data_IF_668976818515
#
_entry.id   IF_668976818515
#
_cell.length_a   1.000
_cell.length_b   1.000
_cell.length_c   1.000
_cell.angle_alpha   90.00
_cell.angle_beta   90.00
_cell.angle_gamma   90.00
#
_symmetry.space_group_name_H-M   'P 1'
#
loop_
_entity.id
_entity.type
_entity.pdbx_description
1 polymer ?
#
# COMPACT_ATOMS: atom_id res chain seq x y z
N UNK A 1 36.78 -26.00 -60.75
CA UNK A 1 36.32 -25.10 -61.61
C UNK A 1 35.24 -23.92 -61.95
N UNK A 2 36.08 -22.15 -62.26
CA UNK A 2 36.11 -21.41 -63.54
C UNK A 2 34.51 -21.75 -63.69
N UNK A 3 34.00 -20.70 -63.98
CA UNK A 3 33.11 -19.59 -65.09
C UNK A 3 31.85 -18.68 -64.54
N UNK A 4 32.65 -17.34 -64.53
CA UNK A 4 31.92 -15.97 -65.53
C UNK A 4 30.92 -15.69 -65.26
N UNK A 5 30.64 -14.18 -64.37
CA UNK A 5 30.58 -12.92 -65.21
C UNK A 5 29.60 -12.75 -65.74
N UNK A 6 28.84 -11.73 -65.37
CA UNK A 6 28.49 -10.62 -66.28
C UNK A 6 27.78 -9.93 -65.59
N UNK A 7 28.60 -8.17 -66.11
CA UNK A 7 27.92 -6.98 -65.49
C UNK A 7 27.08 -6.91 -66.73
N UNK A 8 25.69 -5.74 -66.52
CA UNK A 8 25.22 -5.06 -67.29
C UNK A 8 24.83 -3.22 -66.96
N UNK A 9 25.76 -2.35 -67.75
CA UNK A 9 25.88 -1.01 -67.04
C UNK A 9 24.83 -0.44 -68.07
N UNK A 10 23.94 0.24 -67.75
CA UNK A 10 23.28 1.30 -69.24
C UNK A 10 22.97 2.60 -68.19
N UNK A 11 23.61 3.30 -68.97
CA UNK A 11 23.89 4.92 -68.81
C UNK A 11 22.76 6.32 -68.82
N UNK A 12 22.60 6.76 -67.95
CA UNK A 12 22.36 8.18 -67.87
C UNK A 12 21.67 9.08 -68.93
N UNK A 13 20.49 9.98 -68.10
CA UNK A 13 20.09 11.09 -68.50
C UNK A 13 20.16 11.85 -67.38
N UNK A 14 20.61 13.22 -68.16
CA UNK A 14 20.42 14.42 -67.20
C UNK A 14 19.09 15.72 -67.36
N UNK A 15 18.65 15.88 -66.83
CA UNK A 15 18.11 17.59 -66.89
C UNK A 15 17.18 17.63 -65.20
N UNK A 16 17.62 19.35 -65.40
CA UNK A 16 17.37 20.27 -63.94
C UNK A 16 15.69 20.53 -63.90
N UNK A 17 15.46 20.57 -62.94
CA UNK A 17 13.72 21.28 -62.76
C UNK A 17 13.66 21.88 -61.49
N UNK A 18 13.75 23.18 -61.51
CA UNK A 18 13.17 23.89 -60.23
C UNK A 18 12.06 24.29 -60.14
N UNK A 19 11.20 23.77 -59.47
CA UNK A 19 10.09 24.58 -58.90
C UNK A 19 9.73 24.91 -57.58
N UNK A 20 9.60 26.06 -57.16
CA UNK A 20 9.59 26.71 -56.01
C UNK A 20 7.62 26.78 -56.00
N UNK A 21 7.09 26.35 -54.32
CA UNK A 21 5.26 27.00 -54.20
C UNK A 21 4.96 25.68 -53.93
N UNK A 22 3.96 24.94 -53.56
CA UNK A 22 3.50 25.23 -51.82
C UNK A 22 2.68 24.95 -51.44
N UNK A 23 3.09 23.64 -50.15
CA UNK A 23 1.60 23.40 -49.75
C UNK A 23 2.07 23.53 -48.39
N UNK A 24 1.10 24.24 -47.22
CA UNK A 24 1.06 24.40 -45.79
C UNK A 24 0.49 23.44 -44.89
N UNK A 25 0.75 23.26 -43.78
CA UNK A 25 0.23 22.55 -42.67
C UNK A 25 1.50 21.61 -41.98
N UNK A 26 2.18 23.07 -40.66
CA UNK A 26 1.27 23.00 -39.51
C UNK A 26 1.82 22.58 -38.28
N UNK A 27 2.27 23.13 -37.61
CA UNK A 27 2.97 23.19 -36.46
C UNK A 27 3.03 21.56 -35.54
N UNK A 28 4.12 21.61 -34.95
CA UNK A 28 4.17 21.53 -33.30
C UNK A 28 3.78 19.88 -33.17
N UNK A 29 4.79 18.94 -33.29
CA UNK A 29 4.51 17.52 -32.47
C UNK A 29 5.76 17.66 -31.29
N UNK A 30 4.87 18.35 -30.20
CA UNK A 30 6.21 18.34 -29.14
C UNK A 30 6.77 16.86 -28.75
N UNK A 31 7.98 16.50 -29.04
CA UNK A 31 8.49 15.21 -28.51
C UNK A 31 8.01 15.02 -26.62
N UNK A 32 6.90 14.86 -25.86
CA UNK A 32 7.00 14.72 -24.92
C UNK A 32 8.20 13.66 -24.32
N UNK A 33 8.36 13.57 -23.16
CA UNK A 33 9.14 12.51 -22.51
C UNK A 33 8.60 11.58 -22.34
N UNK A 34 9.44 9.91 -22.84
CA UNK A 34 9.23 9.01 -23.22
C UNK A 34 9.32 8.40 -21.91
N UNK A 35 8.78 8.81 -20.68
CA UNK A 35 8.90 8.12 -19.40
C UNK A 35 8.09 6.80 -19.13
N UNK A 36 7.81 5.86 -20.42
CA UNK A 36 7.29 4.85 -20.05
C UNK A 36 9.03 4.17 -18.81
N UNK A 37 8.58 4.27 -17.85
CA UNK A 37 9.30 3.35 -17.01
C UNK A 37 9.24 1.62 -17.41
N UNK A 38 10.98 1.38 -17.99
CA UNK A 38 10.59 0.56 -18.29
C UNK A 38 10.62 -1.17 -17.29
N UNK A 39 9.29 -1.61 -16.98
CA UNK A 39 8.46 -2.34 -15.99
C UNK A 39 9.84 -3.18 -15.63
N UNK A 40 10.36 -3.24 -14.54
CA UNK A 40 11.23 -4.04 -14.00
C UNK A 40 11.25 -5.15 -14.42
N UNK A 41 12.07 -6.31 -14.74
CA UNK A 41 11.65 -7.47 -15.34
C UNK A 41 11.57 -8.49 -13.83
N UNK A 42 11.41 -8.15 -12.61
CA UNK A 42 10.95 -8.66 -11.43
C UNK A 42 9.17 -7.85 -10.86
N UNK A 43 8.69 -9.23 -11.04
CA UNK A 43 7.12 -9.05 -10.26
C UNK A 43 7.35 -7.98 -8.81
N UNK A 44 6.92 -7.23 -8.75
CA UNK A 44 6.34 -6.62 -7.40
C UNK A 44 5.12 -6.87 -6.73
N UNK A 45 5.42 -6.84 -5.28
CA UNK A 45 4.24 -7.24 -4.41
C UNK A 45 3.08 -6.04 -4.35
N UNK A 46 2.09 -6.13 -4.39
CA UNK A 46 0.58 -5.35 -4.90
C UNK A 46 1.03 -4.30 -3.16
N UNK A 47 0.68 -2.93 -3.63
CA UNK A 47 0.29 -2.13 -2.81
C UNK A 47 -1.15 -1.72 -2.58
N UNK A 48 -1.46 -2.20 -1.43
CA UNK A 48 -2.80 -1.28 -0.33
C UNK A 48 -2.88 -0.32 -0.43
N UNK A 49 -3.79 0.90 -0.78
CA UNK A 49 -3.76 2.39 -0.33
C UNK A 49 -4.70 2.55 0.10
N UNK A 50 -5.95 2.19 0.25
CA UNK A 50 -7.80 2.10 0.90
C UNK A 50 -8.27 1.31 0.68
N UNK A 51 -9.56 1.03 1.70
CA UNK A 51 -10.60 0.23 1.76
C UNK A 51 -11.46 1.43 1.76
N UNK A 52 -13.04 1.23 0.99
CA UNK A 52 -14.11 1.85 1.12
C UNK A 52 -15.02 0.82 1.34
N UNK A 53 -16.29 1.00 1.89
CA UNK A 53 -17.71 0.44 2.39
C UNK A 53 -18.48 0.55 1.43
N UNK A 54 -18.86 -0.49 0.24
CA UNK A 54 -20.27 0.10 -0.60
C UNK A 54 -21.29 -0.99 0.21
N UNK A 55 -22.37 -0.58 1.10
CA UNK A 55 -22.75 -1.11 2.18
C UNK A 55 -22.14 -2.15 3.03
N UNK A 56 -22.76 -3.72 2.85
CA UNK A 56 -22.06 -4.78 3.53
C UNK A 56 -20.31 -5.05 2.71
N UNK A 57 -19.94 -4.12 1.28
CA UNK A 57 -18.95 -4.55 0.73
C UNK A 57 -18.15 -4.15 0.79
N UNK A 58 -16.97 -4.46 1.67
CA UNK A 58 -15.34 -3.72 1.52
C UNK A 58 -14.85 -4.28 0.10
N UNK A 59 -14.80 -2.77 -0.14
CA UNK A 59 -13.63 -2.89 -1.62
C UNK A 59 -12.54 -2.02 -1.69
N UNK A 60 -11.15 -3.06 -1.56
CA UNK A 60 -10.01 -3.14 -1.67
C UNK A 60 -9.72 -2.44 -2.46
N UNK A 61 -8.26 -1.44 -2.70
CA UNK A 61 -8.13 -0.59 -3.37
C UNK A 61 -6.92 -0.41 -3.47
N UNK A 62 -5.84 -0.71 -4.93
CA UNK A 62 -4.40 0.03 -4.90
C UNK A 62 -3.53 0.06 -6.01
N UNK A 63 -2.32 -0.38 -5.97
CA UNK A 63 -1.27 -0.28 -6.84
C UNK A 63 -0.99 -1.88 -7.44
N UNK A 64 -0.78 -2.55 -8.32
CA UNK A 64 0.28 -3.38 -8.98
C UNK A 64 0.85 -3.00 -10.07
N UNK A 65 1.59 -3.83 -10.89
CA UNK A 65 2.29 -3.69 -12.25
C UNK A 65 1.01 -4.08 -13.34
N UNK A 66 0.70 -3.29 -14.56
CA UNK A 66 -0.18 -3.15 -15.28
C UNK A 66 -0.78 -3.94 -15.63
N UNK A 67 -1.57 -4.68 -15.80
CA UNK A 67 -2.49 -6.08 -16.04
C UNK A 67 -2.21 -6.88 -14.88
N UNK A 68 -1.29 -6.37 -13.99
CA UNK A 68 -0.84 -8.18 -13.08
C UNK A 68 -2.15 -8.48 -12.24
N UNK A 69 -2.09 -9.62 -12.17
CA UNK A 69 -3.20 -10.20 -11.49
C UNK A 69 -3.02 -10.30 -9.91
N UNK A 70 -3.82 -9.35 -9.32
CA UNK A 70 -3.62 -9.08 -7.74
C UNK A 70 -4.50 -10.38 -6.96
N UNK A 71 -4.18 -10.86 -5.83
CA UNK A 71 -4.62 -12.31 -5.53
C UNK A 71 -4.14 -11.49 -3.68
N UNK A 72 -5.60 -12.17 -2.71
CA UNK A 72 -5.60 -11.62 -1.42
C UNK A 72 -6.01 -13.23 -0.80
N UNK A 73 -5.32 -14.04 -0.36
CA UNK A 73 -5.16 -14.93 -0.38
C UNK A 73 -5.43 -15.20 1.63
N UNK A 74 -6.23 -15.94 2.31
CA UNK A 74 -6.34 -16.28 3.82
C UNK A 74 -6.49 -17.53 3.50
N UNK A 75 -6.10 -18.09 5.14
CA UNK A 75 -5.94 -20.02 5.48
C UNK A 75 -7.90 -20.37 5.00
N UNK A 76 -8.70 -19.44 5.55
CA UNK A 76 -9.85 -19.86 6.36
C UNK A 76 -11.12 -19.38 5.15
N UNK A 77 -10.82 -18.59 4.44
CA UNK A 77 -11.20 -17.76 3.60
C UNK A 77 -11.28 -17.61 1.80
N UNK A 78 -11.64 -18.36 0.87
CA UNK A 78 -10.99 -18.16 -0.56
C UNK A 78 -11.03 -17.30 -0.59
N UNK A 79 -9.81 -17.66 -1.96
CA UNK A 79 -9.02 -16.79 -2.66
C UNK A 79 -9.61 -15.80 -3.28
N UNK A 80 -9.47 -14.14 -3.34
CA UNK A 80 -10.68 -13.22 -4.10
C UNK A 80 -9.21 -12.42 -4.80
N UNK A 81 -9.24 -12.82 -6.51
CA UNK A 81 -8.28 -12.10 -7.70
C UNK A 81 -9.30 -11.17 -7.97
N UNK A 82 -8.28 -10.30 -8.57
CA UNK A 82 -8.85 -9.09 -9.84
C UNK A 82 -7.90 -8.68 -10.57
N UNK A 83 -7.85 -8.19 -11.85
CA UNK A 83 -6.58 -7.58 -12.74
C UNK A 83 -6.85 -6.18 -12.31
N UNK A 84 -5.06 -5.67 -12.22
CA UNK A 84 -4.89 -4.11 -11.98
C UNK A 84 -5.55 -3.91 -13.78
N UNK A 85 -5.75 -2.24 -13.85
CA UNK A 85 -5.76 -2.06 -14.86
C UNK A 85 -4.70 -1.99 -15.70
N UNK A 86 -4.63 -0.76 -16.94
CA UNK A 86 -3.61 -0.55 -17.82
C UNK A 86 -2.58 0.43 -16.74
N UNK A 87 -3.34 0.86 -15.88
CA UNK A 87 -2.15 1.95 -15.13
C UNK A 87 -1.97 1.65 -14.25
N UNK A 88 -2.22 -0.04 -13.69
CA UNK A 88 -1.84 -0.50 -12.44
C UNK A 88 -2.63 -0.49 -11.34
N UNK A 89 -3.70 0.49 -11.70
CA UNK A 89 -4.90 0.41 -10.27
C UNK A 89 -5.94 -0.84 -10.58
N UNK A 90 -6.15 -1.04 -9.04
CA UNK A 90 -6.98 -2.28 -8.83
C UNK A 90 -8.37 -2.01 -7.60
N UNK A 91 -9.42 -2.67 -8.27
CA UNK A 91 -10.78 -2.41 -7.17
C UNK A 91 -11.18 -3.82 -6.95
N UNK A 92 -10.59 -4.54 -5.39
CA UNK A 92 -11.41 -5.70 -5.46
C UNK A 92 -12.60 -5.61 -4.84
N UNK A 93 -13.63 -6.25 -4.86
CA UNK A 93 -14.41 -6.46 -4.03
C UNK A 93 -14.54 -7.80 -2.91
N UNK A 94 -14.38 -7.57 -1.67
CA UNK A 94 -14.60 -9.05 -0.91
C UNK A 94 -15.82 -9.47 -0.87
N UNK A 95 -15.76 -10.35 -0.59
CA UNK A 95 -17.06 -11.66 -0.14
C UNK A 95 -17.79 -11.00 1.03
N UNK A 96 -18.25 -11.33 1.45
CA UNK A 96 -18.84 -10.75 2.76
C UNK A 96 -18.10 -11.90 4.10
N UNK A 97 -17.87 -11.16 4.70
CA UNK A 97 -16.41 -11.72 5.70
C UNK A 97 -17.28 -11.77 7.01
N UNK A 98 -16.84 -13.14 7.65
CA UNK A 98 -17.02 -13.56 8.94
C UNK A 98 -15.79 -13.30 10.63
N UNK A 99 -15.90 -12.35 11.49
CA UNK A 99 -15.13 -12.81 12.29
C UNK A 99 -13.95 -12.38 12.35
N UNK A 100 -12.82 -12.34 12.58
CA UNK A 100 -11.58 -12.06 12.27
C UNK A 100 -10.86 -12.59 11.32
N UNK A 101 -10.40 -11.81 9.83
CA UNK A 101 -9.84 -12.18 8.95
C UNK A 101 -8.42 -11.77 8.28
N UNK A 102 -7.70 -12.47 8.01
CA UNK A 102 -6.23 -12.44 7.92
C UNK A 102 -6.20 -12.22 6.21
N UNK A 103 -5.76 -11.46 5.29
CA UNK A 103 -5.66 -11.09 3.82
C UNK A 103 -4.06 -11.25 3.66
N UNK A 104 -3.68 -12.18 3.25
CA UNK A 104 -2.24 -12.04 2.43
C UNK A 104 -2.13 -11.23 1.03
N UNK A 105 -2.10 -10.00 0.68
CA UNK A 105 -1.74 -9.56 -0.66
C UNK A 105 -0.65 -10.37 -1.27
N UNK A 106 -0.63 -11.08 -2.65
CA UNK A 106 0.20 -10.95 -3.56
C UNK A 106 -0.12 -10.75 -4.83
N UNK A 107 0.60 -10.66 -5.82
CA UNK A 107 0.25 -10.88 -7.19
C UNK A 107 1.27 -11.60 -8.15
N UNK A 108 0.71 -12.40 -9.11
CA UNK A 108 0.94 -13.57 -9.70
C UNK A 108 0.89 -13.00 -11.58
N UNK A 109 2.07 -13.33 -11.59
CA UNK A 109 2.03 -13.04 -13.35
C UNK A 109 2.98 -14.27 -13.88
N UNK A 110 1.91 -14.96 -14.74
CA UNK A 110 2.33 -16.87 -15.05
C UNK A 110 2.47 -17.61 -13.94
N UNK A 111 3.96 -17.85 -14.03
CA UNK A 111 4.36 -18.92 -12.85
C UNK A 111 5.23 -17.96 -11.89
N UNK A 112 5.39 -16.63 -11.45
CA UNK A 112 6.21 -16.03 -10.95
C UNK A 112 5.08 -15.25 -10.05
N UNK A 113 5.45 -14.97 -8.49
CA UNK A 113 4.59 -14.71 -7.50
C UNK A 113 5.54 -13.91 -6.62
N UNK A 114 4.90 -12.84 -6.10
CA UNK A 114 5.47 -11.94 -5.52
C UNK A 114 4.40 -11.52 -3.82
N UNK A 115 4.29 -11.96 -2.66
CA UNK A 115 4.05 -11.65 -1.86
C UNK A 115 4.31 -10.65 -0.92
N UNK A 116 3.05 -10.31 -0.36
CA UNK A 116 3.05 -8.61 -0.04
C UNK A 116 3.84 -8.77 1.62
N UNK A 117 4.52 -8.46 2.09
CA UNK A 117 5.21 -7.75 3.59
C UNK A 117 4.46 -7.51 4.63
N UNK A 118 3.20 -6.60 3.78
CA UNK A 118 1.89 -6.40 4.65
C UNK A 118 0.96 -7.89 4.91
N UNK A 119 0.16 -7.54 5.82
CA UNK A 119 -1.25 -8.76 5.63
C UNK A 119 -2.34 -7.84 6.30
N UNK A 120 -3.15 -7.68 4.93
CA UNK A 120 -4.86 -6.99 5.67
C UNK A 120 -5.16 -7.46 6.56
N UNK A 121 -6.03 -7.07 7.49
CA UNK A 121 -6.57 -7.26 8.84
C UNK A 121 -7.43 -6.83 8.81
N UNK A 122 -8.74 -7.61 8.77
CA UNK A 122 -9.97 -7.07 8.81
C UNK A 122 -10.89 -7.54 9.93
N UNK A 123 -11.63 -6.78 10.62
CA UNK A 123 -12.16 -6.85 12.32
C UNK A 123 -12.98 -7.14 12.16
N UNK A 124 -13.65 -8.47 12.50
CA UNK A 124 -15.59 -8.40 12.81
C UNK A 124 -16.19 -8.51 11.00
N UNK A 125 -15.49 -8.96 10.19
CA UNK A 125 -16.09 -9.01 8.64
C UNK A 125 -16.39 -7.62 7.98
N UNK A 126 -15.42 -6.40 8.71
CA UNK A 126 -15.34 -5.31 8.79
C UNK A 126 -16.26 -4.45 9.74
N UNK A 127 -17.50 -4.98 10.61
CA UNK A 127 -17.69 -4.30 11.88
C UNK A 127 -16.85 -3.01 12.14
N UNK A 128 -15.33 -4.02 12.34
CA UNK A 128 -14.33 -3.32 13.12
C UNK A 128 -13.82 -2.76 12.29
N UNK A 129 -12.24 -2.21 12.77
CA UNK A 129 -11.37 -1.68 12.07
C UNK A 129 -10.70 -2.66 11.22
N UNK A 130 -10.25 -1.86 9.48
CA UNK A 130 -9.28 -2.45 8.89
C UNK A 130 -7.87 -2.15 8.47
N UNK A 131 -6.74 -2.55 8.46
CA UNK A 131 -5.55 -2.40 8.67
C UNK A 131 -4.39 -2.86 8.20
N UNK A 132 -3.82 -2.38 7.65
CA UNK A 132 -2.44 -2.93 6.90
C UNK A 132 -1.17 -3.34 8.17
N UNK A 133 -0.97 -4.21 8.90
CA UNK A 133 0.27 -4.99 10.02
C UNK A 133 1.27 -5.34 8.69
N UNK A 134 2.31 -5.42 9.09
CA UNK A 134 3.81 -5.94 8.51
C UNK A 134 5.01 -5.75 9.54
N UNK A 135 5.58 -6.61 10.06
CA UNK A 135 6.85 -6.77 10.81
C UNK A 135 7.53 -5.22 10.50
N UNK A 136 7.63 -4.46 11.44
CA UNK A 136 8.81 -2.99 11.53
C UNK A 136 8.14 -2.08 10.97
N UNK A 137 6.78 -1.88 10.75
CA UNK A 137 6.57 -0.78 10.05
C UNK A 137 5.66 -0.61 10.94
N UNK A 138 4.73 0.86 10.89
CA UNK A 138 4.06 1.22 11.47
C UNK A 138 2.64 0.69 11.05
N UNK A 139 1.56 0.33 11.72
CA UNK A 139 0.15 -0.02 11.39
C UNK A 139 0.08 0.96 10.70
N UNK A 140 -1.25 0.60 9.63
CA UNK A 140 -1.94 1.95 8.59
C UNK A 140 -3.21 1.14 8.39
N UNK A 141 -3.75 1.96 9.22
CA UNK A 141 -5.48 2.21 9.09
C UNK A 141 -6.44 2.35 7.87
N UNK A 142 -7.03 1.96 7.77
CA UNK A 142 -7.92 2.04 5.96
C UNK A 142 -8.99 2.50 6.52
N UNK A 143 -9.95 2.18 7.47
CA UNK A 143 -11.38 2.29 7.89
C UNK A 143 -12.11 3.76 8.39
N UNK A 144 -11.24 5.16 7.23
CA UNK A 144 -12.07 5.89 7.41
C UNK A 144 -10.62 7.25 8.40
N UNK A 145 -11.75 8.64 8.95
CA UNK A 145 -10.31 9.65 8.93
C UNK A 145 -10.56 9.45 10.88
N UNK A 146 -9.45 9.63 11.16
CA UNK A 146 -9.20 10.16 12.49
C UNK A 146 -7.81 10.56 13.11
N UNK A 147 -7.45 11.48 14.10
CA UNK A 147 -6.48 11.63 14.54
C UNK A 147 -4.97 10.64 14.77
N UNK A 148 -5.18 9.69 15.49
CA UNK A 148 -4.92 8.75 15.34
C UNK A 148 -5.15 7.51 14.93
N UNK A 149 -4.12 6.27 14.03
CA UNK A 149 -4.61 5.69 13.79
C UNK A 149 -4.03 4.52 14.38
N UNK A 150 -2.77 4.16 14.97
CA UNK A 150 -2.49 2.99 16.02
C UNK A 150 -1.33 3.16 17.21
N UNK A 151 -1.21 2.63 17.87
CA UNK A 151 0.16 1.93 18.91
C UNK A 151 0.49 1.38 19.00
N UNK A 152 1.50 1.48 17.85
CA UNK A 152 2.36 -0.02 17.70
C UNK A 152 3.20 -0.23 18.78
N UNK A 153 3.41 -1.87 18.92
CA UNK A 153 4.66 -2.26 20.05
C UNK A 153 5.68 -3.11 19.96
N UNK A 154 6.71 -3.52 20.23
CA UNK A 154 7.27 -4.75 20.28
C UNK A 154 7.67 -5.22 21.76
N UNK A 155 6.80 -4.48 22.50
CA UNK A 155 7.41 -4.82 24.26
C UNK A 155 8.15 -3.93 24.99
N UNK A 156 9.11 -3.16 23.90
CA UNK A 156 10.20 -2.68 24.00
C UNK A 156 10.09 -0.79 23.95
N UNK A 157 9.86 -0.65 22.63
CA UNK A 157 9.25 0.45 22.27
C UNK A 157 7.73 0.52 22.00
N UNK A 158 7.30 1.92 21.91
CA UNK A 158 5.96 2.17 21.50
C UNK A 158 6.30 3.33 20.49
N UNK A 159 5.24 3.23 19.38
CA UNK A 159 4.86 4.20 17.59
C UNK A 159 3.37 4.56 18.09
N UNK A 160 3.31 6.04 18.19
CA UNK A 160 2.35 6.18 17.58
C UNK A 160 2.04 6.58 16.24
N UNK A 161 1.16 6.31 15.18
CA UNK A 161 1.28 6.85 13.96
C UNK A 161 -0.62 7.39 13.40
N UNK A 162 -0.97 8.33 12.71
CA UNK A 162 -1.85 8.63 12.20
C UNK A 162 -1.38 9.59 11.10
N UNK A 163 -2.75 9.70 10.16
CA UNK A 163 -2.63 10.53 8.66
C UNK A 163 -1.85 12.00 9.31
N UNK A 164 -0.91 12.03 8.28
CA UNK A 164 -0.08 13.08 7.82
C UNK A 164 -0.89 14.39 7.51
N UNK A 165 -1.48 15.69 8.39
CA UNK A 165 -1.97 16.77 7.59
C UNK A 165 -1.13 18.13 7.03
N UNK A 166 -1.48 18.93 6.63
CA UNK A 166 -0.92 20.48 6.30
C UNK A 166 0.35 20.65 7.18
N UNK A 167 0.39 20.55 8.37
CA UNK A 167 1.37 20.53 9.26
C UNK A 167 1.35 19.50 9.97
N UNK A 168 2.43 19.11 10.64
CA UNK A 168 2.85 17.75 11.59
C UNK A 168 1.79 18.36 12.89
N UNK A 169 1.67 17.16 13.64
CA UNK A 169 0.50 17.07 14.61
C UNK A 169 1.13 17.38 16.32
N UNK A 170 0.84 17.77 17.12
CA UNK A 170 1.16 17.98 18.90
C UNK A 170 0.88 16.71 19.01
N UNK A 171 1.92 15.61 19.10
CA UNK A 171 1.81 14.76 19.78
C UNK A 171 2.30 14.58 21.73
N UNK A 172 1.35 14.02 22.69
CA UNK A 172 2.39 14.11 23.81
C UNK A 172 1.52 12.58 24.49
N UNK A 173 2.45 12.11 24.68
CA UNK A 173 2.32 10.60 25.31
C UNK A 173 3.54 10.44 26.98
N UNK A 174 2.83 9.94 27.85
CA UNK A 174 2.84 10.30 29.10
C UNK A 174 2.74 11.43 29.27
N UNK A 175 2.24 12.60 28.87
CA UNK A 175 2.92 13.63 29.36
C UNK A 175 3.88 14.56 28.79
N UNK A 176 4.83 13.76 28.38
CA UNK A 176 6.15 14.45 27.62
C UNK A 176 5.77 14.39 26.12
N UNK A 177 6.36 15.59 25.47
CA UNK A 177 5.91 15.88 23.97
C UNK A 177 6.89 15.20 23.22
N UNK A 178 6.50 13.86 22.46
CA UNK A 178 6.82 13.20 21.37
C UNK A 178 7.57 14.22 20.42
N UNK A 179 9.06 13.72 19.75
CA UNK A 179 9.59 13.78 18.16
C UNK A 179 8.04 13.11 17.27
N UNK A 180 7.81 13.95 16.08
CA UNK A 180 6.84 13.97 15.41
C UNK A 180 7.93 13.56 13.98
N UNK A 181 7.98 12.77 13.04
CA UNK A 181 8.49 12.81 11.88
C UNK A 181 7.16 12.20 10.96
N UNK A 182 7.45 12.92 9.70
CA UNK A 182 6.71 12.13 8.54
C UNK A 182 7.22 11.01 8.08
N UNK A 183 5.95 9.72 7.79
CA UNK A 183 6.09 8.64 7.72
C UNK A 183 5.92 8.23 6.16
N UNK A 184 5.79 7.15 5.33
CA UNK A 184 5.49 6.70 3.82
C UNK A 184 3.98 6.78 4.35
N UNK A 185 3.52 6.74 2.54
CA UNK A 185 2.09 6.67 2.68
C UNK A 185 1.28 7.71 3.71
N UNK A 186 2.05 9.22 3.39
CA UNK A 186 0.60 10.29 4.11
C UNK A 186 0.67 10.12 5.68
N UNK A 187 1.43 8.91 5.98
CA UNK A 187 1.39 9.40 7.92
C UNK A 187 2.68 9.80 8.62
N UNK A 188 1.72 10.36 10.01
CA UNK A 188 2.82 10.52 10.63
C UNK A 188 3.46 9.87 11.69
N UNK A 189 4.04 9.61 12.19
CA UNK A 189 5.21 8.76 13.34
C UNK A 189 5.64 9.26 14.54
N UNK A 190 5.59 8.80 15.89
CA UNK A 190 5.97 9.32 16.48
C UNK A 190 6.44 8.32 17.94
N UNK A 191 7.78 8.17 17.95
CA UNK A 191 8.48 7.35 18.90
C UNK A 191 8.88 7.45 20.67
N UNK A 192 8.34 6.41 21.43
CA UNK A 192 8.35 6.61 22.62
C UNK A 192 9.63 5.44 23.13
N UNK A 193 10.53 5.73 23.71
CA UNK A 193 11.25 4.59 24.99
C UNK A 193 10.35 4.05 26.32
N UNK A 194 9.03 4.14 25.90
CA UNK A 194 8.81 3.25 27.06
C UNK A 194 7.24 2.39 26.65
N UNK A 195 7.54 1.42 27.40
CA UNK A 195 6.19 -0.11 27.22
C UNK A 195 5.40 0.30 28.50
N UNK A 196 4.10 -0.09 28.15
CA UNK A 196 3.12 -0.33 28.78
C UNK A 196 2.42 0.80 28.61
N UNK A 197 1.16 0.89 29.67
CA UNK A 197 -0.27 1.38 29.64
C UNK A 197 0.31 2.95 29.81
N UNK A 198 -0.38 4.05 28.60
CA UNK A 198 -0.07 5.43 29.21
C UNK A 198 -1.12 6.11 27.70
N UNK A 199 -0.85 7.23 28.59
CA UNK A 199 -1.99 7.94 27.97
C UNK A 199 -1.76 8.60 26.67
N UNK A 200 -2.17 9.04 25.38
CA UNK A 200 -1.83 9.32 24.37
C UNK A 200 -2.77 10.87 23.85
N UNK A 201 -1.94 12.00 23.62
CA UNK A 201 -3.10 12.74 23.10
C UNK A 201 -2.32 13.47 21.91
N UNK A 202 -3.37 13.66 20.78
CA UNK A 202 -2.62 14.35 19.36
C UNK A 202 -3.74 15.32 19.23
N UNK A 203 -3.15 16.76 19.10
CA UNK A 203 -3.49 17.71 19.15
C UNK A 203 -4.66 18.13 19.78
N UNK A 204 -4.48 17.60 20.88
CA UNK A 204 -5.50 17.78 22.22
C UNK A 204 -6.52 17.01 22.40
N UNK A 205 -6.90 15.74 21.54
CA UNK A 205 -7.59 14.76 21.68
C UNK A 205 -6.61 13.37 22.53
N UNK A 206 -7.04 12.84 23.47
CA UNK A 206 -6.75 11.89 24.47
C UNK A 206 -7.58 10.88 24.36
N UNK A 207 -6.43 9.67 24.28
CA UNK A 207 -6.33 8.49 23.90
C UNK A 207 -5.26 7.59 24.84
N UNK A 208 -6.07 6.93 25.61
CA UNK A 208 -5.57 5.79 26.80
C UNK A 208 -5.40 4.37 26.05
N UNK A 209 -4.12 4.11 25.96
CA UNK A 209 -3.35 3.14 25.16
C UNK A 209 -3.15 2.09 26.27
N UNK A 210 -3.90 0.64 26.55
CA UNK A 210 -3.97 -0.09 27.54
C UNK A 210 -2.91 -0.95 28.21
N UNK A 211 -1.45 -0.89 27.04
CA UNK A 211 -0.34 -1.45 27.29
C UNK A 211 -0.52 -2.30 25.93
N UNK A 212 0.30 -3.25 26.43
CA UNK A 212 0.85 -4.65 25.69
C UNK A 212 -0.14 -5.75 26.23
N UNK A 213 -0.10 -7.30 25.74
CA UNK A 213 -0.48 -8.44 26.13
C UNK A 213 1.14 -9.30 25.54
N UNK A 214 0.79 -10.67 27.06
CA UNK A 214 2.04 -11.16 26.57
C UNK A 214 1.25 -11.81 25.38
N UNK A 215 2.77 -11.87 24.54
CA UNK A 215 2.56 -12.87 23.14
C UNK A 215 3.11 -14.06 23.13
N UNK A 216 2.15 -14.38 21.94
CA UNK A 216 2.41 -16.30 21.83
C UNK A 216 1.88 -16.14 19.93
N UNK A 217 1.05 -16.30 20.09
CA UNK A 217 0.61 -16.35 18.71
C UNK A 217 -0.50 -14.95 18.03
N UNK A 218 -0.63 -15.11 17.06
CA UNK A 218 -1.94 -14.19 16.18
C UNK A 218 -2.93 -14.03 16.88
N UNK A 219 -3.57 -13.10 17.38
CA UNK A 219 -4.61 -12.36 18.06
C UNK A 219 -5.02 -11.36 18.10
N UNK A 220 -6.22 -10.95 17.96
CA UNK A 220 -7.48 -9.88 17.94
C UNK A 220 -8.18 -10.04 19.14
N UNK A 221 -8.39 -8.63 20.00
CA UNK A 221 -9.15 -8.58 20.99
C UNK A 221 -9.35 -6.95 20.92
N UNK A 222 -10.97 -6.93 21.78
CA UNK A 222 -11.06 -5.56 22.78
C UNK A 222 -10.18 -5.66 23.81
N UNK A 223 -9.26 -4.14 23.97
CA UNK A 223 -8.90 -3.65 24.75
C UNK A 223 -8.90 -1.80 24.69
N UNK A 224 -9.29 -2.12 26.19
CA UNK A 224 -9.79 -0.55 26.29
C UNK A 224 -11.45 -0.25 25.45
N UNK A 225 -10.27 1.40 25.47
CA UNK A 225 -11.49 1.74 23.89
C UNK A 225 -11.07 2.13 22.85
N UNK A 226 -11.01 0.63 22.17
CA UNK A 226 -10.07 -0.04 21.50
C UNK A 226 -9.51 -1.57 20.86
N UNK A 227 -9.04 -1.92 19.53
CA UNK A 227 -8.86 -3.09 19.00
C UNK A 227 -6.85 -3.65 19.65
N UNK A 228 -6.80 -4.49 19.64
CA UNK A 228 -5.31 -4.83 20.03
C UNK A 228 -5.16 -6.10 18.67
N UNK A 229 -4.56 -5.60 17.92
CA UNK A 229 -4.17 -6.68 17.03
C UNK A 229 -2.61 -7.64 17.62
N UNK A 230 -2.02 -8.57 17.87
CA UNK A 230 -0.86 -9.07 18.30
C UNK A 230 -0.07 -10.20 17.34
N UNK A 231 0.76 -10.41 16.84
CA UNK A 231 1.35 -11.25 15.76
C UNK A 231 2.80 -11.49 16.18
N UNK A 232 3.40 -13.04 16.04
CA UNK A 232 4.37 -12.96 16.09
C UNK A 232 5.61 -12.76 14.73
N UNK A 233 6.73 -12.49 15.07
CA UNK A 233 7.69 -11.73 14.53
C UNK A 233 8.86 -12.53 14.59
N UNK A 234 9.42 -13.23 13.15
CA UNK A 234 10.72 -14.59 13.63
C UNK A 234 11.82 -13.36 13.98
N UNK A 235 12.77 -14.41 14.62
CA UNK A 235 13.03 -15.43 15.07
C UNK A 235 11.98 -15.92 16.43
N UNK A 236 11.52 -15.27 16.80
CA UNK A 236 10.85 -15.26 18.42
C UNK A 236 10.51 -13.68 19.18
N UNK A 237 9.71 -12.93 18.53
CA UNK A 237 9.81 -11.89 19.28
C UNK A 237 7.70 -11.64 18.72
N UNK A 238 7.24 -10.67 19.27
CA UNK A 238 6.14 -10.27 19.08
C UNK A 238 5.98 -8.69 18.22
N UNK A 239 5.02 -8.24 17.59
CA UNK A 239 4.82 -6.94 17.85
C UNK A 239 2.90 -6.91 17.93
N UNK A 240 2.75 -5.93 18.61
CA UNK A 240 1.26 -5.22 18.58
C UNK A 240 0.97 -4.03 18.24
N UNK A 241 -0.10 -4.29 17.35
CA UNK A 241 -0.79 -2.67 16.86
C UNK A 241 -2.63 -2.42 18.33
N UNK A 242 -2.33 -1.16 18.60
CA UNK A 242 -3.81 -0.62 19.33
C UNK A 242 -4.17 0.14 18.35
N UNK A 243 -5.73 -0.37 17.95
CA UNK A 243 -6.82 0.56 17.08
C UNK A 243 -7.67 1.11 18.26
N UNK A 244 -7.30 2.59 18.37
CA UNK A 244 -8.67 3.05 18.73
C UNK A 244 -9.87 3.07 18.24
N UNK A 245 -11.28 3.10 19.47
CA UNK A 245 -12.39 3.37 18.77
C UNK A 245 -12.57 4.96 18.03
N UNK A 246 -13.14 4.86 17.00
CA UNK A 246 -13.33 5.99 16.12
C UNK A 246 -14.58 6.02 16.81
N UNK A 247 -15.26 7.79 17.09
CA UNK A 247 -16.35 8.09 17.44
C UNK A 247 -17.25 8.12 16.34
N UNK A 248 -18.20 6.81 16.08
CA UNK A 248 -18.89 7.31 14.71
C UNK A 248 -19.52 8.71 14.73
N UNK A 249 -19.33 9.11 13.44
CA UNK A 249 -19.77 10.08 12.73
C UNK A 249 -21.57 9.94 12.07
#
# INVERSE_FOLDING_TARGET
MKRRISVTIVAALLAPGVTLSACSRGEGGAVGPSGAQKASSWVRPPMIDGVTRDGAVLVVRGAADPNARVVLRAPDVAAVAVNADGAGRFELRLPPLHGDVRLTPEVQVGEDAAVSPETLVVIQGGAGPVALIAAGQPTLRLDGSGVLNAVDSDGSTLIASGPAGSKPPVVMIGGVQANVVQAARGQWRAMVGRSGAVGVAVDGQSFAYPGDADGGGFSIARAGQGWRIIWPVAPGGHQSAWLPDRVAR
#
